data_IF_626264305577
#
_entry.id   IF_626264305577
#
_cell.length_a   1.000
_cell.length_b   1.000
_cell.length_c   1.000
_cell.angle_alpha   90.00
_cell.angle_beta   90.00
_cell.angle_gamma   90.00
#
_symmetry.space_group_name_H-M   'P 1'
#
loop_
_entity.id
_entity.type
_entity.pdbx_description
1 polymer ?
#
# COMPACT_ATOMS: atom_id res chain seq x y z
N UNK A 1 -34.05 -22.62 -22.75
CA UNK A 1 -32.87 -21.35 -22.55
C UNK A 1 -33.18 -20.96 -21.03
N UNK A 2 -32.22 -21.64 -20.60
CA UNK A 2 -32.48 -20.74 -19.13
C UNK A 2 -31.40 -19.70 -18.93
N UNK A 3 -32.05 -18.91 -18.15
CA UNK A 3 -31.59 -17.77 -17.95
C UNK A 3 -30.72 -17.17 -16.82
N UNK A 4 -29.91 -16.90 -16.87
CA UNK A 4 -28.50 -16.78 -16.02
C UNK A 4 -28.68 -15.53 -15.33
N UNK A 5 -29.27 -16.21 -13.79
CA UNK A 5 -29.24 -15.13 -12.91
C UNK A 5 -27.82 -14.30 -12.86
N UNK A 6 -27.41 -13.02 -13.19
CA UNK A 6 -26.74 -12.25 -13.19
C UNK A 6 -27.00 -11.87 -11.73
N UNK A 7 -25.76 -11.74 -10.73
CA UNK A 7 -25.83 -11.63 -9.38
C UNK A 7 -25.68 -9.90 -9.41
N UNK A 8 -26.93 -9.90 -8.48
CA UNK A 8 -27.24 -8.47 -8.26
C UNK A 8 -25.42 -7.34 -7.91
N UNK A 9 -25.93 -6.55 -8.69
CA UNK A 9 -24.72 -5.48 -8.39
C UNK A 9 -24.74 -5.33 -7.04
N UNK A 10 -23.39 -5.64 -6.39
CA UNK A 10 -23.07 -5.01 -4.90
C UNK A 10 -23.27 -3.42 -5.29
N UNK A 11 -23.95 -3.31 -4.45
CA UNK A 11 -24.35 -1.63 -4.22
C UNK A 11 -22.89 -0.96 -4.24
N UNK A 12 -22.73 0.13 -4.58
CA UNK A 12 -21.38 0.97 -4.23
C UNK A 12 -21.57 1.58 -2.86
N UNK A 13 -21.04 0.76 -2.59
CA UNK A 13 -20.74 1.49 -0.86
C UNK A 13 -19.99 2.57 -0.17
N UNK A 14 -20.34 3.49 0.10
CA UNK A 14 -19.29 4.37 0.07
C UNK A 14 -18.21 4.44 1.40
N UNK A 15 -17.49 3.33 1.34
CA UNK A 15 -16.86 2.58 2.34
C UNK A 15 -15.12 3.81 2.81
N UNK A 16 -14.51 4.15 3.52
CA UNK A 16 -13.50 4.70 3.90
C UNK A 16 -12.30 3.64 2.48
N UNK A 17 -12.20 2.08 2.25
CA UNK A 17 -12.37 1.02 1.36
C UNK A 17 -12.65 1.62 0.01
N UNK A 18 -13.74 1.46 -0.49
CA UNK A 18 -13.99 2.13 -1.87
C UNK A 18 -13.75 3.26 -2.08
N UNK A 19 -13.37 4.44 -1.81
CA UNK A 19 -12.55 5.76 -1.58
C UNK A 19 -11.24 5.53 -2.16
N UNK A 20 -10.36 4.47 -1.26
CA UNK A 20 -8.77 4.40 -1.56
C UNK A 20 -8.60 3.72 -3.09
N UNK A 21 -9.36 2.27 -3.24
CA UNK A 21 -9.69 1.40 -4.39
C UNK A 21 -9.84 2.26 -5.52
N UNK A 22 -10.73 3.36 -5.50
CA UNK A 22 -11.14 4.29 -6.67
C UNK A 22 -9.96 4.86 -7.16
N UNK A 23 -8.96 5.31 -5.94
CA UNK A 23 -7.94 5.95 -6.53
C UNK A 23 -6.81 5.37 -7.30
N UNK A 24 -6.88 4.26 -7.70
CA UNK A 24 -6.07 3.31 -8.31
C UNK A 24 -7.46 3.26 -9.34
N UNK A 25 -8.04 2.83 -9.48
CA UNK A 25 -9.28 2.47 -10.50
C UNK A 25 -10.15 3.48 -10.43
N UNK A 26 -10.21 3.95 -12.01
CA UNK A 26 -11.35 4.37 -12.14
C UNK A 26 -12.75 3.72 -12.30
N UNK A 27 -13.81 3.89 -12.07
CA UNK A 27 -15.07 3.19 -12.01
C UNK A 27 -15.58 2.10 -12.78
N UNK A 28 -14.79 1.95 -13.86
CA UNK A 28 -15.30 0.65 -14.44
C UNK A 28 -14.87 -0.17 -14.40
N UNK A 29 -13.69 -0.25 -13.70
CA UNK A 29 -12.70 -1.69 -13.76
C UNK A 29 -12.50 -1.65 -12.25
N UNK A 30 -13.03 -1.43 -11.26
CA UNK A 30 -13.82 -2.21 -10.17
C UNK A 30 -14.58 -3.47 -10.31
N UNK A 31 -15.26 -3.14 -11.58
CA UNK A 31 -16.07 -4.98 -11.64
C UNK A 31 -15.09 -5.86 -11.84
N UNK A 32 -14.17 -5.36 -12.49
CA UNK A 32 -12.98 -6.04 -12.96
C UNK A 32 -11.76 -6.88 -11.93
N UNK A 33 -11.45 -5.80 -11.21
CA UNK A 33 -10.78 -5.66 -9.96
C UNK A 33 -11.50 -6.83 -9.41
N UNK A 34 -12.71 -6.66 -8.90
CA UNK A 34 -13.23 -8.59 -8.11
C UNK A 34 -13.27 -9.27 -8.93
N UNK A 35 -12.91 -9.44 -10.46
CA UNK A 35 -13.27 -10.52 -11.12
C UNK A 35 -11.43 -11.32 -10.95
N UNK A 36 -11.50 -12.94 -10.79
CA UNK A 36 -10.52 -13.59 -10.26
C UNK A 36 -9.34 -13.23 -11.43
N UNK A 37 -10.23 -13.45 -12.91
CA UNK A 37 -9.27 -13.79 -14.09
C UNK A 37 -8.37 -12.42 -14.47
N UNK A 38 -8.58 -11.72 -13.58
CA UNK A 38 -8.16 -10.20 -13.96
C UNK A 38 -6.85 -9.82 -12.73
N UNK A 39 -7.66 -10.62 -11.64
CA UNK A 39 -6.21 -10.24 -10.60
C UNK A 39 -4.75 -9.94 -10.02
N UNK A 40 -4.10 -11.29 -11.09
CA UNK A 40 -2.77 -11.10 -11.78
C UNK A 40 -2.13 -9.44 -11.93
N UNK A 41 -3.31 -8.90 -13.21
CA UNK A 41 -3.06 -7.84 -13.87
C UNK A 41 -3.21 -6.91 -12.43
N UNK A 42 -4.22 -6.74 -12.12
CA UNK A 42 -4.49 -5.70 -10.38
C UNK A 42 -3.48 -6.13 -9.46
N UNK A 43 -3.09 -6.97 -9.06
CA UNK A 43 -1.68 -7.14 -8.18
C UNK A 43 -0.74 -7.02 -8.90
N UNK A 44 -0.15 -6.64 -10.11
CA UNK A 44 0.90 -5.72 -10.60
C UNK A 44 0.47 -4.18 -10.70
N UNK A 45 -0.38 -4.17 -10.43
CA UNK A 45 -0.93 -2.65 -10.62
C UNK A 45 -1.06 -2.21 -9.04
N UNK A 46 -1.23 -2.64 -8.46
CA UNK A 46 -1.02 -2.36 -6.40
C UNK A 46 0.01 -2.66 -6.54
N UNK A 47 1.12 -3.65 -6.71
CA UNK A 47 2.73 -3.01 -6.61
C UNK A 47 3.24 -2.00 -7.41
N UNK A 48 3.07 -1.56 -8.52
CA UNK A 48 3.32 -0.59 -8.80
C UNK A 48 2.86 0.92 -8.35
N UNK A 49 1.96 0.93 -8.08
CA UNK A 49 1.07 2.24 -7.05
C UNK A 49 1.79 2.15 -5.63
N UNK A 50 2.14 1.15 -5.14
CA UNK A 50 2.92 0.93 -4.05
C UNK A 50 4.52 1.43 -3.88
N UNK A 51 5.02 1.10 -5.10
CA UNK A 51 6.66 1.66 -5.34
C UNK A 51 6.65 3.13 -5.68
N UNK A 52 5.41 3.48 -6.80
CA UNK A 52 6.04 4.86 -6.67
C UNK A 52 5.31 5.84 -5.81
N UNK A 53 4.52 5.18 -4.76
CA UNK A 53 4.44 6.37 -3.79
C UNK A 53 5.96 5.98 -2.56
N UNK A 54 6.24 5.32 -2.40
CA UNK A 54 7.19 4.74 -1.87
C UNK A 54 8.72 5.74 -2.34
N UNK A 55 8.68 5.51 -3.77
CA UNK A 55 9.46 6.32 -4.42
C UNK A 55 9.35 8.30 -4.25
N UNK A 56 8.35 8.48 -4.60
CA UNK A 56 7.68 9.82 -3.88
C UNK A 56 8.21 9.75 -2.66
N UNK A 57 7.92 9.41 -1.61
CA UNK A 57 8.47 9.31 -0.12
C UNK A 57 9.72 9.38 -0.10
N UNK A 58 10.62 8.31 -0.74
CA UNK A 58 11.98 8.78 -0.56
C UNK A 58 12.51 9.64 -1.27
N UNK A 59 12.10 10.40 -2.03
CA UNK A 59 12.67 11.35 -3.14
C UNK A 59 12.25 12.95 -2.33
N UNK A 60 11.18 12.77 -1.31
CA UNK A 60 10.82 13.95 -0.58
C UNK A 60 11.67 13.89 0.79
N UNK A 61 12.29 12.98 0.96
CA UNK A 61 13.30 12.75 2.26
C UNK A 61 14.77 13.29 1.90
N UNK A 62 14.63 12.95 0.72
CA UNK A 62 16.23 12.89 0.34
C UNK A 62 16.63 14.06 -0.26
N UNK A 63 15.57 15.15 -0.48
CA UNK A 63 15.39 16.53 -0.81
C UNK A 63 15.60 17.11 0.74
N UNK A 64 14.93 16.83 1.59
CA UNK A 64 15.46 17.05 3.50
C UNK A 64 16.48 16.55 4.11
N UNK A 65 17.26 15.52 3.45
CA UNK A 65 18.50 15.04 4.25
C UNK A 65 19.80 16.11 3.33
N UNK A 66 19.44 16.63 2.02
CA UNK A 66 20.36 17.49 1.13
C UNK A 66 20.09 19.12 1.97
N UNK A 67 18.77 19.44 2.11
CA UNK A 67 18.40 20.35 3.39
C UNK A 67 19.26 20.77 4.77
N UNK A 68 19.22 19.40 5.49
CA UNK A 68 19.55 19.39 6.82
C UNK A 68 21.56 19.25 6.32
N UNK A 69 21.91 18.47 5.39
CA UNK A 69 23.53 18.99 5.11
C UNK A 69 23.81 20.29 4.50
N UNK A 70 23.11 21.25 4.13
CA UNK A 70 23.73 22.44 3.49
C UNK A 70 23.56 23.36 4.76
N UNK A 71 22.45 23.08 6.09
CA UNK A 71 22.45 23.93 7.22
C UNK A 71 23.17 23.40 7.98
N UNK A 72 24.10 22.03 8.22
CA UNK A 72 25.50 21.52 8.83
C UNK A 72 24.75 20.86 10.11
N UNK A 73 23.16 20.39 9.78
CA UNK A 73 22.71 19.13 11.03
C UNK A 73 23.12 18.06 10.77
N UNK A 74 24.45 17.76 10.60
CA UNK A 74 24.63 16.31 9.83
C UNK A 74 23.43 15.11 10.72
N UNK A 75 23.71 14.74 11.72
CA UNK A 75 23.24 13.92 12.72
C UNK A 75 21.79 13.35 12.33
N UNK A 76 20.76 14.81 12.09
CA UNK A 76 19.48 14.86 11.25
C UNK A 76 19.30 14.16 9.84
N UNK A 77 20.52 14.66 8.58
CA UNK A 77 20.78 14.41 7.34
C UNK A 77 20.99 13.09 7.48
N UNK A 78 21.48 12.30 8.50
CA UNK A 78 22.02 10.94 8.35
C UNK A 78 21.30 10.12 8.92
N UNK A 79 20.65 10.52 10.45
CA UNK A 79 18.96 9.81 10.26
C UNK A 79 17.86 9.80 9.44
N UNK A 80 17.69 11.12 8.45
CA UNK A 80 16.50 10.99 7.83
C UNK A 80 17.41 9.84 6.43
N UNK A 81 18.44 9.95 6.41
CA UNK A 81 18.99 8.99 5.57
C UNK A 81 18.93 7.67 5.19
N UNK A 82 19.19 7.22 6.56
CA UNK A 82 18.36 5.94 6.84
C UNK A 82 16.93 5.30 6.60
N UNK A 83 16.39 6.52 6.77
CA UNK A 83 14.52 6.11 6.25
C UNK A 83 14.64 6.34 4.91
N UNK A 84 15.39 7.10 4.27
CA UNK A 84 15.52 7.17 2.33
C UNK A 84 15.66 5.37 2.22
N UNK A 85 17.00 5.08 2.95
CA UNK A 85 17.27 3.26 2.85
C UNK A 85 16.74 2.18 3.22
N UNK A 86 15.88 2.34 3.85
CA UNK A 86 14.83 1.45 4.48
C UNK A 86 13.31 1.87 3.68
N UNK A 87 13.25 2.72 2.98
CA UNK A 87 12.26 2.75 2.00
C UNK A 87 11.93 2.23 0.80
N UNK A 88 13.95 2.57 0.28
CA UNK A 88 14.53 2.25 -0.58
C UNK A 88 14.32 0.23 -0.84
N UNK A 89 14.79 -0.16 0.15
CA UNK A 89 14.91 -2.07 0.57
C UNK A 89 13.50 -2.28 0.20
N UNK A 90 12.40 -2.01 1.19
CA UNK A 90 11.18 -2.40 1.06
C UNK A 90 10.84 -2.45 -0.65
N UNK A 91 10.78 -1.38 -0.90
CA UNK A 91 10.39 -0.78 -1.91
C UNK A 91 10.83 -2.13 -3.07
N UNK A 92 12.44 -2.39 -3.00
CA UNK A 92 12.69 -3.31 -3.85
C UNK A 92 12.11 -4.72 -3.66
N UNK A 93 11.86 -5.01 -2.07
CA UNK A 93 11.05 -6.13 -1.70
C UNK A 93 9.88 -6.56 -2.48
N UNK A 94 8.90 -5.11 -2.70
CA UNK A 94 7.61 -5.25 -2.77
C UNK A 94 7.74 -5.55 -4.58
N UNK A 95 8.85 -4.88 -5.21
CA UNK A 95 9.03 -4.88 -6.53
C UNK A 95 9.52 -6.76 -7.01
N UNK A 96 10.36 -6.88 -5.81
CA UNK A 96 10.88 -8.59 -6.87
C UNK A 96 10.03 -9.33 -5.81
N UNK A 97 9.13 -9.43 -5.05
CA UNK A 97 8.11 -10.42 -4.34
C UNK A 97 7.18 -11.10 -5.74
N UNK A 98 7.49 -12.37 -5.57
CA UNK A 98 6.31 -13.14 -6.36
C UNK A 98 4.90 -13.45 -5.66
N UNK A 99 4.12 -12.09 -6.22
CA UNK A 99 2.46 -11.76 -5.55
C UNK A 99 2.10 -11.90 -6.70
N UNK A 100 1.04 -12.77 -6.26
CA UNK A 100 -0.02 -12.74 -6.87
C UNK A 100 -0.93 -13.73 -6.86
N UNK A 101 -2.30 -13.24 -6.65
CA UNK A 101 -3.19 -14.48 -6.06
C UNK A 101 -3.49 -15.60 -7.17
N UNK A 102 -3.35 -16.95 -6.76
CA UNK A 102 -3.16 -17.86 -7.61
C UNK A 102 -4.64 -19.17 -7.51
N UNK A 103 -5.64 -19.14 -7.02
CA UNK A 103 -6.69 -20.14 -6.38
C UNK A 103 -5.99 -21.51 -7.17
N UNK A 104 -5.10 -22.15 -6.14
CA UNK A 104 -4.80 -23.45 -6.59
C UNK A 104 -5.98 -24.46 -6.60
N UNK A 105 -6.86 -24.12 -7.55
CA UNK A 105 -8.18 -25.52 -7.53
C UNK A 105 -9.73 -25.22 -6.83
N UNK A 106 -9.41 -24.69 -6.18
CA UNK A 106 -10.64 -24.21 -5.26
C UNK A 106 -11.86 -24.09 -6.44
N UNK A 107 -12.67 -24.91 -6.08
CA UNK A 107 -13.96 -24.32 -6.74
C UNK A 107 -14.73 -23.20 -5.88
N UNK A 108 -15.11 -22.40 -6.99
CA UNK A 108 -15.84 -21.08 -6.49
C UNK A 108 -17.23 -21.15 -5.38
N UNK A 109 -16.81 -21.46 -4.34
CA UNK A 109 -17.49 -21.70 -3.29
C UNK A 109 -17.50 -20.19 -2.85
N UNK A 110 -18.49 -20.20 -1.71
CA UNK A 110 -18.64 -18.97 -0.82
C UNK A 110 -17.36 -18.39 -0.09
N UNK A 111 -16.67 -19.21 0.66
CA UNK A 111 -15.11 -19.29 0.97
C UNK A 111 -14.33 -18.37 -0.41
N UNK A 112 -14.50 -18.14 -1.41
CA UNK A 112 -13.52 -17.72 -1.95
C UNK A 112 -13.76 -15.73 -2.10
N UNK A 113 -15.46 -15.75 -2.22
CA UNK A 113 -15.74 -14.13 -2.03
C UNK A 113 -15.33 -13.44 -0.91
N UNK A 114 -15.27 -14.23 0.23
CA UNK A 114 -14.74 -13.78 1.62
C UNK A 114 -13.10 -13.87 1.54
N UNK A 115 -12.38 -14.64 1.33
CA UNK A 115 -10.67 -14.24 1.18
C UNK A 115 -10.65 -13.24 0.30
N UNK A 116 -11.58 -13.33 -1.04
CA UNK A 116 -11.30 -11.66 -1.43
C UNK A 116 -10.92 -10.63 -1.13
N UNK A 117 -12.37 -10.92 -0.26
CA UNK A 117 -12.37 -9.68 0.62
C UNK A 117 -11.65 -9.23 1.39
N UNK A 118 -10.61 -10.22 2.00
CA UNK A 118 -9.67 -9.72 3.12
C UNK A 118 -8.34 -9.46 2.08
N UNK A 119 -8.51 -10.27 1.28
CA UNK A 119 -7.47 -9.85 -0.03
C UNK A 119 -7.52 -8.15 -0.38
N UNK A 120 -8.28 -7.92 -0.89
CA UNK A 120 -8.52 -6.43 -1.22
C UNK A 120 -8.36 -5.16 0.34
N UNK A 121 -8.69 -5.77 1.04
CA UNK A 121 -8.63 -5.08 2.63
C UNK A 121 -7.38 -4.38 2.54
N UNK A 122 -6.20 -5.91 2.67
CA UNK A 122 -5.07 -5.37 2.66
C UNK A 122 -4.70 -4.88 1.17
N UNK A 123 -5.01 -4.73 0.47
CA UNK A 123 -4.27 -3.87 -0.59
C UNK A 123 -4.54 -2.50 -0.55
N UNK A 124 -6.13 -2.08 -0.09
CA UNK A 124 -6.31 -1.22 0.13
C UNK A 124 -5.44 -0.31 1.48
N UNK A 125 -5.10 -1.37 2.41
CA UNK A 125 -4.49 -0.97 4.00
C UNK A 125 -2.89 -0.27 3.53
N UNK A 126 -2.47 -1.27 2.44
CA UNK A 126 -0.88 -0.72 1.78
C UNK A 126 -0.95 0.29 0.76
N UNK A 127 -2.05 0.37 0.28
CA UNK A 127 -2.23 1.82 -0.53
C UNK A 127 -2.09 3.13 0.47
N UNK A 128 -3.16 3.00 1.47
CA UNK A 128 -3.17 4.04 2.13
C UNK A 128 -2.12 4.27 2.82
N UNK A 129 -1.04 3.02 3.90
CA UNK A 129 0.14 3.51 4.17
C UNK A 129 0.99 3.87 3.52
N UNK A 130 0.95 3.64 2.01
CA UNK A 130 2.29 3.93 1.47
C UNK A 130 1.72 5.53 0.44
N UNK A 131 0.41 6.09 0.73
CA UNK A 131 0.21 7.28 0.35
C UNK A 131 0.20 8.60 1.85
N UNK A 132 -0.01 7.85 2.52
CA UNK A 132 0.36 8.56 4.29
C UNK A 132 2.03 9.01 4.27
N UNK A 133 2.93 7.72 3.76
CA UNK A 133 4.31 8.15 3.59
C UNK A 133 4.37 9.18 2.47
N UNK A 134 4.30 9.05 1.37
CA UNK A 134 4.10 9.96 0.51
C UNK A 134 3.62 11.29 0.93
N UNK A 135 2.48 11.47 1.16
CA UNK A 135 2.01 13.06 1.49
C UNK A 135 2.61 13.52 2.83
N UNK A 136 3.27 12.62 3.80
CA UNK A 136 3.34 13.59 5.27
C UNK A 136 5.17 13.74 4.08
N UNK A 137 5.99 13.06 4.05
CA UNK A 137 7.30 13.60 3.51
C UNK A 137 7.11 14.27 2.35
N UNK A 138 6.33 14.75 1.90
CA UNK A 138 6.13 16.13 1.11
C UNK A 138 5.80 17.48 2.07
N UNK A 139 5.11 17.21 2.58
CA UNK A 139 4.60 18.29 4.07
C UNK A 139 6.00 18.30 4.43
N UNK A 140 6.55 17.30 5.34
CA UNK A 140 8.05 17.56 5.98
C UNK A 140 8.95 18.50 5.14
N UNK A 141 9.44 18.17 3.43
CA UNK A 141 10.08 18.80 2.92
C UNK A 141 9.39 20.03 2.87
N UNK A 142 8.16 20.71 2.50
CA UNK A 142 7.95 22.09 2.20
C UNK A 142 8.13 22.72 3.41
N UNK A 143 7.55 22.17 4.91
CA UNK A 143 8.21 22.96 6.10
C UNK A 143 9.20 22.81 6.57
N UNK A 144 10.07 21.76 6.67
CA UNK A 144 11.64 21.91 6.78
C UNK A 144 12.66 23.02 5.67
N UNK A 145 12.04 23.63 4.58
CA UNK A 145 12.40 24.84 3.74
C UNK A 145 12.03 26.13 3.99
N UNK A 146 10.98 25.88 4.72
CA UNK A 146 10.51 27.06 5.41
C UNK A 146 11.12 27.36 6.75
N UNK A 147 12.35 26.70 7.02
CA UNK A 147 13.64 26.90 8.53
C UNK A 147 12.42 25.69 9.81
N UNK A 148 11.62 24.94 9.87
CA UNK A 148 10.95 24.04 10.96
C UNK A 148 11.56 23.39 10.97
N UNK A 149 11.68 23.18 12.30
CA UNK A 149 12.67 21.26 12.39
C UNK A 149 11.18 20.42 12.66
N UNK A 150 11.80 18.98 12.24
CA UNK A 150 10.81 17.78 11.71
C UNK A 150 11.44 16.82 12.10
N UNK A 151 12.13 16.58 12.58
CA UNK A 151 12.64 15.51 13.01
C UNK A 151 12.04 14.57 14.16
N UNK A 152 11.15 14.74 14.76
CA UNK A 152 10.31 14.26 15.55
C UNK A 152 9.09 13.76 14.72
N UNK A 153 8.82 14.06 14.02
CA UNK A 153 7.74 13.49 12.99
C UNK A 153 8.15 13.00 11.71
N UNK A 154 9.45 13.06 11.57
CA UNK A 154 10.19 12.19 10.42
C UNK A 154 10.30 10.31 11.37
N UNK A 155 10.37 10.41 12.65
CA UNK A 155 10.45 9.11 13.18
C UNK A 155 9.15 7.86 13.16
N UNK A 156 7.61 9.26 12.83
CA UNK A 156 6.13 8.67 12.49
C UNK A 156 6.52 7.83 11.13
N UNK A 157 7.24 8.44 10.41
CA UNK A 157 7.27 7.40 8.80
C UNK A 157 7.90 5.93 9.03
N UNK A 158 8.51 5.84 9.84
CA UNK A 158 8.80 4.12 10.37
C UNK A 158 7.99 3.12 10.59
N UNK A 159 7.03 4.00 11.55
CA UNK A 159 5.87 3.42 12.14
C UNK A 159 4.63 3.22 10.67
N UNK A 160 4.41 4.21 10.02
CA UNK A 160 3.95 3.47 8.43
C UNK A 160 4.56 2.68 8.19
N UNK A 161 5.74 3.02 7.40
CA UNK A 161 6.27 1.21 6.81
C UNK A 161 6.07 0.57 7.69
N UNK A 162 6.84 0.31 8.89
CA UNK A 162 6.32 -1.07 9.72
C UNK A 162 5.03 -1.53 9.27
N UNK A 163 4.04 -0.67 9.40
CA UNK A 163 2.55 -1.18 9.65
C UNK A 163 2.64 -2.17 7.80
N UNK A 164 2.96 -1.37 6.97
CA UNK A 164 2.69 -1.39 5.53
C UNK A 164 3.87 -2.56 5.82
N UNK A 165 4.86 -2.62 5.89
CA UNK A 165 5.83 -4.19 5.79
C UNK A 165 4.77 -5.29 6.54
N UNK A 166 4.06 -5.05 7.52
CA UNK A 166 3.73 -5.84 8.45
C UNK A 166 2.09 -6.40 7.52
N UNK A 167 1.52 -5.63 7.02
CA UNK A 167 -0.06 -6.18 5.86
C UNK A 167 0.97 -7.05 4.72
N UNK A 168 1.45 -6.02 4.12
CA UNK A 168 2.43 -6.77 2.95
C UNK A 168 2.88 -8.43 3.39
N UNK A 169 3.39 -8.44 4.24
CA UNK A 169 4.05 -10.29 4.35
C UNK A 169 2.95 -10.96 4.97
N UNK A 170 1.73 -10.26 6.05
CA UNK A 170 0.57 -11.12 6.50
C UNK A 170 -0.34 -11.40 4.95
N UNK A 171 -0.68 -10.59 3.84
CA UNK A 171 -0.87 -10.96 2.85
C UNK A 171 -0.23 -11.98 1.86
N UNK A 172 1.11 -11.59 1.57
CA UNK A 172 2.42 -12.51 0.99
C UNK A 172 1.62 -14.22 1.66
N UNK A 173 1.98 -14.51 3.05
CA UNK A 173 1.70 -15.54 3.88
C UNK A 173 0.32 -16.12 3.60
N UNK A 174 -0.46 -15.45 3.74
CA UNK A 174 -2.20 -16.01 3.08
C UNK A 174 -2.36 -16.40 2.15
N UNK A 175 -1.72 -15.87 0.92
CA UNK A 175 -1.81 -16.37 -0.52
C UNK A 175 -1.00 -17.52 -0.30
N UNK A 176 0.22 -17.77 0.07
CA UNK A 176 0.93 -18.79 -0.40
C UNK A 176 0.64 -20.15 1.00
N UNK A 177 -0.41 -19.82 1.09
CA UNK A 177 -1.34 -20.72 1.88
C UNK A 177 -0.20 -21.34 3.36
N UNK A 178 0.87 -20.21 3.56
CA UNK A 178 1.16 -20.24 4.59
C UNK A 178 0.32 -19.75 6.58
N UNK A 179 -0.63 -19.13 5.72
CA UNK A 179 -1.56 -18.56 6.90
C UNK A 179 -3.09 -18.59 5.95
N UNK A 180 -3.37 -19.22 7.19
CA UNK A 180 -5.57 -19.35 6.89
C UNK A 180 -5.95 -18.22 7.03
N UNK A 181 -5.46 -17.14 8.27
CA UNK A 181 -6.21 -16.15 8.05
C UNK A 181 -5.66 -14.98 8.08
N UNK A 182 -6.27 -14.23 7.04
CA UNK A 182 -5.71 -12.55 7.03
C UNK A 182 -6.39 -11.55 7.95
N UNK A 183 -5.72 -11.46 9.10
CA UNK A 183 -6.47 -10.38 10.01
C UNK A 183 -5.69 -8.88 9.55
N UNK A 184 -6.35 -7.97 9.17
CA UNK A 184 -5.81 -6.90 8.92
C UNK A 184 -6.64 -5.74 9.46
N UNK A 185 -6.14 -5.03 10.61
CA UNK A 185 -6.94 -4.03 11.21
C UNK A 185 -6.84 -2.87 10.06
N UNK A 186 -8.34 -2.05 10.08
CA UNK A 186 -8.38 -0.74 9.75
C UNK A 186 -7.62 0.10 10.52
N UNK A 187 -6.64 1.10 9.45
CA UNK A 187 -6.48 1.68 10.23
C UNK A 187 -7.15 3.16 10.83
N UNK A 188 -6.72 3.28 12.18
CA UNK A 188 -7.56 4.63 13.32
C UNK A 188 -7.64 5.87 12.74
N UNK A 189 -8.95 6.19 11.75
CA UNK A 189 -8.67 7.81 11.93
C UNK A 189 -8.35 8.50 12.37
#
# INVERSE_FOLDING_TARGET
>A
MRREKISSPIKKKNTWFGKIIQKIFPSKEYQAYVNAHERKLTDQLIKQKIQDLLLGGKENLFKLVQYYFKSGKKDKAEFTDSICTELDLFRNAVKNSEYGFHPKNQSITEDLDKDYSHIIKADASMIYFADEISNKTRDFQLRAMSGNDIQPEVINILSYLNSLKDIFQKRKDYISGISQILEIKEPKK
#
